data_IF_366502066734
#
_entry.id   IF_366502066734
#
_cell.length_a   1.000
_cell.length_b   1.000
_cell.length_c   1.000
_cell.angle_alpha   90.00
_cell.angle_beta   90.00
_cell.angle_gamma   90.00
#
_symmetry.space_group_name_H-M   'P 1'
#
loop_
_entity.id
_entity.type
_entity.pdbx_description
1 polymer ?
#
# COMPACT_ATOMS: atom_id res chain seq x y z
N UNK A 1 -13.96 -8.84 -6.18
CA UNK A 1 -14.39 -8.96 -7.71
C UNK A 1 -16.00 -9.85 -7.77
N UNK A 2 -16.58 -9.27 -9.03
CA UNK A 2 -17.52 -9.70 -9.66
C UNK A 2 -16.79 -11.44 -9.90
N UNK A 3 -17.28 -12.76 -10.06
CA UNK A 3 -17.08 -13.73 -11.16
C UNK A 3 -16.96 -13.49 -12.41
N UNK A 4 -17.04 -12.73 -12.71
CA UNK A 4 -16.98 -11.68 -14.00
C UNK A 4 -15.14 -11.62 -14.06
N UNK A 5 -14.50 -10.98 -13.48
CA UNK A 5 -13.46 -10.19 -13.29
C UNK A 5 -12.33 -11.14 -13.96
N UNK A 6 -12.42 -12.49 -14.33
CA UNK A 6 -11.38 -13.53 -14.84
C UNK A 6 -11.99 -14.07 -16.33
N UNK A 7 -13.11 -13.48 -16.67
CA UNK A 7 -13.40 -14.08 -17.93
C UNK A 7 -12.87 -13.43 -19.16
N UNK A 8 -12.13 -14.48 -19.58
CA UNK A 8 -11.05 -14.44 -20.86
C UNK A 8 -9.73 -15.11 -21.11
N UNK A 9 -9.53 -15.13 -19.40
CA UNK A 9 -8.00 -15.37 -19.15
C UNK A 9 -8.27 -17.19 -19.08
N UNK A 10 -7.82 -17.95 -19.90
CA UNK A 10 -8.03 -19.14 -19.81
C UNK A 10 -6.43 -19.74 -19.17
N UNK A 11 -6.55 -19.74 -17.78
CA UNK A 11 -4.85 -20.26 -16.75
C UNK A 11 -4.78 -21.50 -17.44
N UNK A 12 -3.76 -22.00 -17.48
CA UNK A 12 -3.13 -23.13 -17.61
C UNK A 12 -4.33 -24.79 -17.19
N UNK A 13 -4.17 -25.60 -17.44
CA UNK A 13 -4.98 -26.68 -16.85
C UNK A 13 -4.59 -27.08 -15.35
N UNK A 14 -3.51 -26.62 -15.52
CA UNK A 14 -2.65 -27.25 -13.89
C UNK A 14 -3.02 -26.49 -12.96
N UNK A 15 -3.58 -25.07 -13.01
CA UNK A 15 -4.04 -24.13 -11.96
C UNK A 15 -4.97 -24.43 -11.50
N UNK A 16 -5.31 -24.33 -10.11
CA UNK A 16 -6.70 -24.46 -9.68
C UNK A 16 -6.91 -23.06 -9.18
N UNK A 17 -7.83 -22.49 -9.21
CA UNK A 17 -7.83 -20.95 -8.64
C UNK A 17 -9.66 -20.84 -7.94
N UNK A 18 -9.10 -20.34 -6.88
CA UNK A 18 -9.92 -20.13 -5.52
C UNK A 18 -10.58 -19.12 -5.33
N UNK A 19 -11.55 -17.99 -5.51
CA UNK A 19 -11.38 -16.72 -5.08
C UNK A 19 -11.82 -16.42 -3.59
N UNK A 20 -10.94 -15.69 -3.46
CA UNK A 20 -10.72 -15.09 -1.95
C UNK A 20 -12.19 -13.93 -1.97
N UNK A 21 -13.17 -14.54 -1.79
CA UNK A 21 -14.61 -13.64 -1.89
C UNK A 21 -14.84 -13.31 -0.34
N UNK A 22 -14.91 -12.55 0.42
CA UNK A 22 -15.81 -11.84 2.30
C UNK A 22 -17.19 -12.88 1.81
N UNK A 23 -17.20 -12.88 3.03
CA UNK A 23 -18.77 -13.12 2.82
C UNK A 23 -20.07 -12.53 3.02
N UNK A 24 -20.89 -11.82 2.47
CA UNK A 24 -21.79 -10.81 2.08
C UNK A 24 -22.08 -9.88 3.42
N UNK A 25 -22.04 -10.32 4.63
CA UNK A 25 -22.61 -10.06 6.29
C UNK A 25 -22.23 -9.27 6.26
N UNK A 26 -20.51 -8.99 5.91
CA UNK A 26 -19.36 -7.86 6.47
C UNK A 26 -19.53 -6.73 5.52
N UNK A 27 -20.48 -6.13 4.90
CA UNK A 27 -20.00 -5.55 3.89
C UNK A 27 -20.77 -3.91 4.78
N UNK A 28 -19.48 -2.87 5.14
CA UNK A 28 -20.20 -1.58 5.80
C UNK A 28 -20.44 -0.58 4.32
N UNK A 29 -21.13 0.27 4.35
CA UNK A 29 -21.83 1.24 3.47
C UNK A 29 -20.80 1.81 2.49
N UNK A 30 -20.52 1.83 1.35
CA UNK A 30 -19.38 2.49 0.66
C UNK A 30 -18.08 1.85 0.89
N UNK A 31 -18.25 0.53 1.59
CA UNK A 31 -17.01 -0.18 1.44
C UNK A 31 -16.43 -1.08 0.46
N UNK A 32 -15.25 -0.96 -0.25
CA UNK A 32 -14.71 -1.70 -1.03
C UNK A 32 -13.72 -2.83 -0.83
N UNK A 33 -13.77 -3.88 -1.57
CA UNK A 33 -12.54 -4.92 -1.80
C UNK A 33 -11.74 -4.48 -2.27
N UNK A 34 -10.30 -3.40 -2.01
CA UNK A 34 -9.70 -3.04 -2.64
C UNK A 34 -8.17 -3.67 -2.37
N UNK A 35 -8.07 -4.78 -1.51
CA UNK A 35 -7.26 -5.40 -1.69
C UNK A 35 -6.72 -6.28 -3.10
N UNK A 36 -5.00 -6.26 -3.34
CA UNK A 36 -4.34 -6.94 -4.45
C UNK A 36 -3.28 -7.61 -4.10
N UNK A 37 -3.63 -9.10 -4.37
CA UNK A 37 -2.49 -10.20 -3.84
C UNK A 37 -2.97 -11.52 -3.72
N UNK A 38 -2.11 -12.14 -4.47
CA UNK A 38 -2.33 -13.98 -4.27
C UNK A 38 -1.40 -14.59 -3.55
N UNK A 39 -1.80 -16.12 -3.02
CA UNK A 39 -1.43 -16.61 -2.47
C UNK A 39 -1.22 -17.67 -3.25
N UNK A 40 -0.03 -18.56 -3.94
CA UNK A 40 0.28 -19.18 -4.75
C UNK A 40 0.64 -20.21 -4.26
N UNK A 41 0.35 -21.67 -3.82
CA UNK A 41 0.87 -23.01 -3.36
C UNK A 41 1.69 -23.70 -4.39
N UNK A 42 2.78 -24.10 -3.99
CA UNK A 42 3.87 -25.08 -4.85
C UNK A 42 3.81 -26.54 -3.90
N UNK A 43 4.05 -27.19 -4.58
CA UNK A 43 4.53 -28.66 -4.15
C UNK A 43 5.47 -28.40 -2.26
N UNK A 44 6.10 -27.43 -2.79
CA UNK A 44 7.05 -27.36 -0.84
C UNK A 44 6.79 -26.18 0.06
N UNK A 45 6.54 -25.02 -0.77
CA UNK A 45 6.00 -23.67 -0.24
C UNK A 45 4.90 -22.86 -1.12
N UNK A 46 4.69 -21.76 -0.20
CA UNK A 46 3.85 -20.68 -0.50
C UNK A 46 4.84 -19.26 -0.80
N UNK A 47 3.98 -19.12 -2.21
CA UNK A 47 4.23 -17.52 -2.62
C UNK A 47 3.43 -16.25 -1.69
N UNK A 48 3.46 -15.61 -0.69
CA UNK A 48 2.75 -14.37 -0.75
C UNK A 48 2.70 -13.58 -2.41
N UNK A 49 2.21 -12.97 -2.54
CA UNK A 49 2.21 -11.64 -3.80
C UNK A 49 0.96 -10.68 -2.67
N UNK A 50 1.22 -9.53 -2.65
CA UNK A 50 0.48 -8.05 -2.54
C UNK A 50 1.57 -7.35 -3.91
N UNK A 51 0.40 -6.57 -4.47
CA UNK A 51 0.40 -5.64 -5.42
C UNK A 51 -0.43 -4.81 -5.63
N UNK A 52 -0.47 -3.54 -6.61
CA UNK A 52 -1.41 -2.90 -6.72
C UNK A 52 -2.31 -2.93 -8.02
N UNK A 53 -1.80 -3.47 -9.21
CA UNK A 53 -2.90 -3.40 -10.62
C UNK A 53 -3.77 -4.57 -10.18
N UNK A 54 -5.06 -3.82 -10.60
CA UNK A 54 -6.19 -4.38 -10.93
C UNK A 54 -6.29 -5.51 -12.06
N UNK A 55 -7.02 -6.37 -12.12
CA UNK A 55 -7.06 -7.63 -13.08
C UNK A 55 -7.73 -7.03 -14.30
N UNK A 56 -6.74 -6.18 -15.24
CA UNK A 56 -7.30 -5.63 -16.38
C UNK A 56 -6.05 -5.07 -17.09
N UNK A 57 -6.54 -5.25 -18.91
CA UNK A 57 -5.15 -5.50 -19.47
C UNK A 57 -4.27 -4.00 -19.31
N UNK A 58 -5.32 -2.90 -19.01
CA UNK A 58 -4.55 -1.81 -19.22
C UNK A 58 -3.62 -0.92 -17.72
N UNK A 59 -4.12 -1.68 -16.57
CA UNK A 59 -3.11 -1.62 -15.21
C UNK A 59 -2.01 -2.39 -15.40
N UNK A 60 -1.42 -3.34 -16.45
CA UNK A 60 -0.16 -3.79 -16.74
C UNK A 60 0.54 -3.28 -17.55
N UNK A 61 -0.06 -2.79 -18.27
CA UNK A 61 0.55 -2.10 -19.47
C UNK A 61 1.15 -0.62 -19.48
N UNK A 62 0.64 0.09 -18.87
CA UNK A 62 0.70 1.86 -19.11
C UNK A 62 0.83 2.55 -17.86
N UNK A 63 0.54 1.81 -16.58
CA UNK A 63 1.06 2.60 -15.25
C UNK A 63 1.89 1.78 -15.10
N UNK A 64 2.50 2.82 -13.87
CA UNK A 64 2.82 2.95 -13.07
C UNK A 64 2.17 1.67 -12.00
N UNK A 65 2.69 0.60 -11.66
CA UNK A 65 2.17 -0.12 -10.93
C UNK A 65 3.61 -0.84 -9.59
N UNK A 66 3.02 -1.65 -8.57
CA UNK A 66 4.59 -1.84 -7.90
C UNK A 66 3.62 -3.61 -7.24
N UNK A 67 5.01 -4.09 -7.18
CA UNK A 67 4.80 -6.09 -6.65
C UNK A 67 5.70 -6.15 -5.69
N UNK A 68 5.37 -6.81 -4.34
CA UNK A 68 6.25 -7.89 -3.65
C UNK A 68 5.73 -8.75 -3.86
N UNK A 69 6.95 -10.22 -3.50
CA UNK A 69 6.99 -11.28 -3.18
C UNK A 69 7.86 -12.07 -2.77
N UNK A 70 7.65 -13.17 -1.78
CA UNK A 70 8.23 -13.53 -0.82
C UNK A 70 7.70 -15.76 -0.77
N UNK A 71 8.52 -16.38 -0.94
CA UNK A 71 8.49 -17.98 -1.05
C UNK A 71 8.58 -18.24 0.43
N UNK A 72 7.60 -19.14 0.67
CA UNK A 72 7.65 -19.24 2.37
C UNK A 72 7.70 -21.02 2.26
N UNK A 73 9.12 -21.67 2.92
CA UNK A 73 9.09 -23.43 2.41
C UNK A 73 7.80 -23.97 3.46
N UNK A 74 7.43 -25.14 3.78
CA UNK A 74 6.74 -26.14 4.84
C UNK A 74 7.93 -25.83 6.00
N UNK A 75 6.63 -25.48 7.10
CA UNK A 75 7.87 -25.95 8.35
C UNK A 75 8.30 -27.00 8.61
N UNK A 76 9.80 -27.14 9.02
CA UNK A 76 10.40 -28.79 9.57
C UNK A 76 9.89 -28.74 11.09
N UNK A 77 9.42 -27.86 12.11
CA UNK A 77 9.35 -27.88 13.19
C UNK A 77 7.99 -27.14 13.46
N UNK A 78 7.65 -27.23 14.46
CA UNK A 78 6.11 -26.83 15.11
C UNK A 78 6.72 -25.35 16.13
N UNK A 79 5.81 -24.30 15.58
CA UNK A 79 5.57 -23.21 17.16
C UNK A 79 6.59 -21.85 16.70
N UNK A 80 7.04 -21.68 15.80
CA UNK A 80 7.76 -20.34 15.65
C UNK A 80 6.76 -19.11 15.67
N UNK A 81 6.68 -18.35 16.67
CA UNK A 81 5.86 -17.42 16.57
C UNK A 81 6.55 -16.21 15.55
N UNK A 82 6.02 -15.83 14.59
CA UNK A 82 6.36 -15.00 13.17
C UNK A 82 5.37 -13.47 13.64
N UNK A 83 5.63 -12.32 13.27
CA UNK A 83 4.52 -11.45 13.96
C UNK A 83 4.30 -10.64 11.97
N UNK A 84 5.23 -11.44 11.18
CA UNK A 84 4.44 -11.59 9.59
C UNK A 84 3.06 -12.87 9.87
N UNK A 85 3.25 -14.35 10.32
CA UNK A 85 2.59 -15.10 9.98
C UNK A 85 1.34 -14.56 10.64
N UNK A 86 1.13 -13.43 12.01
CA UNK A 86 0.13 -13.36 12.84
C UNK A 86 -0.87 -12.37 11.59
N UNK A 87 0.23 -11.63 11.32
CA UNK A 87 -0.47 -10.85 10.58
C UNK A 87 -1.45 -11.06 9.36
N UNK A 88 -1.10 -11.63 8.41
CA UNK A 88 -1.38 -12.59 7.55
C UNK A 88 -3.06 -13.11 7.79
N UNK A 89 -2.67 -14.31 8.95
CA UNK A 89 -3.74 -14.71 9.74
C UNK A 89 -4.97 -14.03 10.21
N UNK A 90 -4.51 -12.85 10.87
CA UNK A 90 -5.61 -11.88 11.19
C UNK A 90 -6.13 -11.33 10.35
N UNK A 91 -5.31 -10.92 9.04
CA UNK A 91 -6.10 -10.67 7.81
C UNK A 91 -6.90 -11.34 7.22
N UNK A 92 -6.60 -12.44 6.75
CA UNK A 92 -6.88 -13.47 5.99
C UNK A 92 -8.76 -14.21 6.73
N UNK A 93 -8.65 -13.99 8.07
CA UNK A 93 -9.46 -14.32 8.80
C UNK A 93 -10.84 -13.59 8.83
N UNK A 94 -10.17 -12.41 8.71
CA UNK A 94 -11.44 -10.96 8.46
C UNK A 94 -12.39 -11.32 6.97
N UNK A 95 -12.01 -11.88 5.90
CA UNK A 95 -12.43 -12.34 5.10
C UNK A 95 -14.12 -13.82 5.61
N UNK A 96 -13.72 -14.64 6.64
CA UNK A 96 -14.43 -15.22 7.04
C UNK A 96 -14.61 -16.43 5.62
N UNK A 97 -14.23 -16.10 5.22
CA UNK A 97 -13.94 -17.57 3.72
C UNK A 97 -14.39 -19.04 4.26
N UNK A 98 -15.75 -19.26 3.75
CA UNK A 98 -15.73 -21.04 3.82
C UNK A 98 -15.37 -20.77 1.87
N UNK A 99 -14.35 -21.55 2.16
CA UNK A 99 -13.91 -21.82 0.96
C UNK A 99 -14.71 -22.99 0.58
N UNK A 100 -16.13 -23.02 0.01
CA UNK A 100 -16.65 -23.79 -0.17
C UNK A 100 -16.11 -24.93 -2.01
N UNK A 101 -15.84 -26.26 -1.67
CA UNK A 101 -15.02 -26.95 -2.50
C UNK A 101 -14.17 -26.68 -3.18
N UNK A 102 -13.44 -25.93 -2.60
CA UNK A 102 -11.83 -26.07 -1.89
C UNK A 102 -11.05 -27.62 -1.23
N UNK A 103 -11.32 -28.21 -2.20
CA UNK A 103 -10.55 -29.72 -1.74
C UNK A 103 -9.21 -29.44 -2.73
N UNK A 104 -8.32 -29.86 -1.70
CA UNK A 104 -7.13 -30.02 -2.78
C UNK A 104 -7.09 -30.95 -2.16
N UNK A 105 -6.13 -32.24 -3.13
CA UNK A 105 -5.99 -33.32 -3.20
C UNK A 105 -4.71 -33.52 -2.82
N UNK A 106 -4.05 -33.45 -1.61
CA UNK A 106 -2.18 -33.81 -1.16
C UNK A 106 -1.38 -34.82 -2.33
N UNK A 107 -0.94 -34.45 -3.10
CA UNK A 107 0.14 -35.20 -3.90
C UNK A 107 0.72 -36.71 -3.05
N UNK A 108 1.01 -36.45 -1.62
CA UNK A 108 1.99 -37.64 -0.80
C UNK A 108 0.58 -38.10 -0.28
N UNK A 109 -0.35 -37.44 0.24
CA UNK A 109 -1.23 -38.73 0.88
C UNK A 109 -2.13 -39.23 0.26
N UNK A 110 -2.90 -37.85 -0.93
CA UNK A 110 -3.92 -38.71 -1.48
C UNK A 110 -5.16 -37.77 -1.08
N UNK A 111 -5.10 -37.63 -0.06
CA UNK A 111 -6.47 -36.86 0.97
C UNK A 111 -6.37 -35.59 0.31
N UNK A 112 -7.79 -35.62 0.76
CA UNK A 112 -8.78 -34.46 0.24
C UNK A 112 -8.95 -33.38 1.15
N UNK A 113 -8.38 -32.38 1.24
CA UNK A 113 -7.99 -31.66 2.55
C UNK A 113 -9.20 -30.08 1.87
N UNK A 114 -9.62 -29.65 2.61
CA UNK A 114 -10.75 -28.52 2.50
C UNK A 114 -9.28 -27.41 3.32
N UNK A 115 -9.10 -26.35 1.83
CA UNK A 115 -8.18 -25.12 2.73
C UNK A 115 -9.22 -24.69 3.52
N UNK A 116 -8.22 -24.02 4.30
CA UNK A 116 -8.68 -23.03 5.55
C UNK A 116 -7.42 -22.03 5.92
N UNK A 117 -8.14 -21.11 6.59
CA UNK A 117 -6.70 -19.96 6.59
C UNK A 117 -5.94 -20.29 7.81
N UNK A 118 -6.43 -21.44 8.22
CA UNK A 118 -5.55 -22.14 9.31
C UNK A 118 -4.50 -23.19 9.20
N UNK A 119 -4.55 -23.42 7.91
CA UNK A 119 -3.63 -24.10 6.62
C UNK A 119 -2.37 -23.17 6.39
N UNK A 120 -2.77 -21.93 6.68
CA UNK A 120 -1.05 -20.93 6.02
C UNK A 120 -0.79 -21.07 7.45
N UNK A 121 -0.88 -21.75 8.37
CA UNK A 121 0.40 -21.70 9.71
C UNK A 121 1.05 -22.99 8.95
N UNK A 122 1.02 -23.26 8.35
CA UNK A 122 1.87 -24.73 8.08
C UNK A 122 3.47 -24.16 7.40
N UNK A 123 3.18 -22.85 6.37
CA UNK A 123 4.30 -22.97 6.01
C UNK A 123 5.69 -21.85 7.09
N UNK A 124 6.22 -21.43 7.06
CA UNK A 124 7.65 -20.75 7.73
C UNK A 124 7.74 -19.42 6.90
N UNK A 125 6.96 -18.57 8.41
CA UNK A 125 7.52 -17.04 7.67
C UNK A 125 8.49 -16.51 8.19
N UNK A 126 9.63 -17.00 8.83
CA UNK A 126 10.41 -16.06 10.04
C UNK A 126 11.29 -15.62 9.26
N UNK A 127 11.93 -16.17 7.78
CA UNK A 127 12.28 -15.15 6.97
C UNK A 127 11.57 -14.07 6.25
N UNK A 128 10.64 -13.45 6.66
CA UNK A 128 9.56 -12.49 6.25
C UNK A 128 10.29 -11.07 5.58
N UNK A 129 11.29 -10.55 5.06
CA UNK A 129 11.35 -9.22 4.92
C UNK A 129 10.56 -7.99 5.41
N UNK A 130 9.31 -8.35 5.58
CA UNK A 130 8.67 -7.18 5.31
C UNK A 130 7.37 -7.68 6.80
N UNK A 131 6.48 -6.64 6.92
CA UNK A 131 5.28 -6.69 7.72
C UNK A 131 3.77 -6.20 7.27
N UNK A 132 3.06 -6.89 7.20
CA UNK A 132 2.10 -6.67 6.54
C UNK A 132 1.23 -5.49 7.79
N UNK A 133 0.40 -4.70 6.80
CA UNK A 133 -0.20 -3.52 7.13
C UNK A 133 -1.57 -3.32 6.29
N UNK A 134 -2.60 -4.44 6.78
CA UNK A 134 -3.95 -4.88 6.01
C UNK A 134 -5.06 -3.58 6.81
N UNK A 135 -6.06 -3.74 5.99
CA UNK A 135 -7.51 -2.76 6.44
C UNK A 135 -8.35 -4.12 6.58
N UNK A 136 -9.46 -4.15 7.21
CA UNK A 136 -10.88 -4.67 7.17
C UNK A 136 -11.64 -4.20 7.88
N UNK A 137 -13.33 -4.54 7.07
CA UNK A 137 -14.45 -3.51 7.37
C UNK A 137 -14.44 -3.88 8.86
N UNK A 138 -14.76 -2.42 9.79
CA UNK A 138 -15.54 -3.02 11.04
C UNK A 138 -15.38 -1.37 12.04
N UNK A 139 -15.77 -1.99 13.06
CA UNK A 139 -15.83 -0.94 14.27
C UNK A 139 -14.93 -1.60 15.49
N UNK A 140 -13.30 -1.13 14.80
CA UNK A 140 -12.73 -1.53 15.57
C UNK A 140 -12.38 -1.49 17.30
N UNK A 141 -12.71 -2.21 18.26
CA UNK A 141 -12.16 -1.43 19.54
C UNK A 141 -11.12 -2.38 20.43
N UNK A 142 -10.95 -1.56 21.71
CA UNK A 142 -10.02 -1.97 22.79
C UNK A 142 -8.84 -2.41 22.04
N UNK A 143 -8.17 -3.59 22.39
CA UNK A 143 -6.98 -3.85 21.84
C UNK A 143 -6.69 -4.30 20.44
N UNK A 144 -7.99 -4.48 19.35
CA UNK A 144 -8.00 -4.53 18.62
C UNK A 144 -8.31 -3.11 17.72
N UNK A 145 -8.42 -1.83 18.05
CA UNK A 145 -7.97 -0.79 16.97
C UNK A 145 -6.52 -0.65 16.57
N UNK A 146 -5.46 -0.99 17.24
CA UNK A 146 -3.98 -1.22 16.23
C UNK A 146 -4.22 -2.37 15.50
N UNK A 147 -5.29 -3.61 15.12
CA UNK A 147 -4.66 -4.61 14.48
C UNK A 147 -4.66 -4.12 13.18
N UNK A 148 -5.79 -3.01 12.47
CA UNK A 148 -5.91 -2.47 11.07
C UNK A 148 -5.38 -1.25 10.99
N UNK A 149 -5.23 -0.42 9.88
CA UNK A 149 -5.32 0.85 8.99
C UNK A 149 -4.28 1.43 9.20
N UNK A 150 -4.18 2.75 9.90
CA UNK A 150 -3.14 3.66 10.17
C UNK A 150 -2.24 3.65 11.49
N UNK A 151 -3.34 2.80 12.54
CA UNK A 151 -2.78 2.40 14.08
C UNK A 151 -2.00 1.62 13.21
N UNK A 152 -2.68 0.45 12.84
CA UNK A 152 -1.58 -0.94 12.41
C UNK A 152 -0.24 -0.28 12.05
N UNK A 153 -0.49 0.52 11.43
CA UNK A 153 0.87 0.74 10.72
C UNK A 153 1.81 1.75 12.17
N UNK A 154 1.54 2.70 12.64
CA UNK A 154 1.62 3.12 13.46
C UNK A 154 2.06 2.41 14.65
N UNK A 155 1.51 1.22 15.22
CA UNK A 155 1.86 0.25 16.37
C UNK A 155 3.41 -0.35 16.17
N UNK A 156 3.41 -0.49 14.50
CA UNK A 156 4.55 -1.67 14.15
C UNK A 156 5.55 -0.18 14.23
N UNK A 157 5.57 0.99 13.83
CA UNK A 157 6.61 2.07 13.63
C UNK A 157 6.81 2.38 15.23
N UNK A 158 5.84 2.32 16.63
CA UNK A 158 6.26 2.74 17.98
C UNK A 158 7.28 1.92 18.62
N UNK A 159 7.11 0.73 17.58
CA UNK A 159 8.85 0.05 18.41
C UNK A 159 9.50 -0.15 17.66
N UNK A 160 10.16 0.56 17.44
CA UNK A 160 11.35 1.15 16.52
C UNK A 160 12.51 1.98 16.28
N UNK A 161 13.42 2.42 16.32
CA UNK A 161 14.25 3.09 16.42
C UNK A 161 14.94 3.42 15.30
N UNK A 162 15.05 4.54 15.02
CA UNK A 162 15.84 5.10 13.97
C UNK A 162 16.79 5.66 13.80
N UNK A 163 18.10 5.85 13.20
CA UNK A 163 19.16 6.85 12.92
C UNK A 163 18.72 8.54 13.24
N UNK A 164 19.46 9.36 13.60
CA UNK A 164 19.15 10.47 14.05
C UNK A 164 18.95 11.47 12.84
N UNK A 165 19.71 11.48 11.85
CA UNK A 165 18.89 11.64 10.31
C UNK A 165 17.61 11.90 10.47
N UNK A 166 16.86 11.00 10.76
CA UNK A 166 15.43 10.90 10.36
C UNK A 166 14.07 11.87 11.68
N UNK A 167 15.18 12.49 12.35
CA UNK A 167 14.36 13.36 13.30
C UNK A 167 13.52 14.27 12.27
N UNK A 168 11.86 14.23 12.57
CA UNK A 168 11.97 15.05 11.91
C UNK A 168 11.24 15.52 10.49
N UNK A 169 12.26 14.53 9.96
CA UNK A 169 12.41 14.10 8.33
C UNK A 169 11.36 14.01 7.61
N UNK A 170 11.02 14.74 5.95
CA UNK A 170 9.53 14.29 5.14
C UNK A 170 8.92 12.97 5.36
N UNK A 171 7.79 13.26 5.12
CA UNK A 171 7.02 11.68 5.08
C UNK A 171 6.33 12.10 3.64
N UNK A 172 5.98 10.89 2.58
CA UNK A 172 5.80 11.06 1.47
C UNK A 172 4.84 10.11 1.47
N UNK A 173 3.43 10.56 1.01
CA UNK A 173 2.24 10.06 0.79
C UNK A 173 2.23 10.02 -0.61
N UNK A 174 2.18 8.89 -1.63
CA UNK A 174 2.27 8.97 -3.21
C UNK A 174 0.93 7.78 -3.04
N UNK A 175 -0.26 8.16 -3.54
CA UNK A 175 -1.26 7.55 -3.73
C UNK A 175 -1.97 7.75 -5.51
N UNK A 176 -3.37 7.06 -6.02
CA UNK A 176 -4.20 7.46 -6.92
C UNK A 176 -5.51 8.10 -6.71
N UNK A 177 -6.06 8.03 -5.76
CA UNK A 177 -7.53 8.62 -5.25
C UNK A 177 -7.19 9.13 -3.94
N UNK A 178 -7.84 10.24 -4.05
CA UNK A 178 -8.07 11.04 -2.72
C UNK A 178 -9.66 11.44 -2.09
N UNK A 179 -10.13 10.25 -1.17
CA UNK A 179 -10.78 10.51 -0.30
C UNK A 179 -11.07 12.05 0.32
N UNK A 180 -12.53 12.16 0.82
CA UNK A 180 -12.91 13.22 1.44
C UNK A 180 -12.21 13.79 2.98
N UNK A 181 -10.84 14.55 3.20
CA UNK A 181 -10.30 14.36 4.54
C UNK A 181 -10.75 15.66 5.07
N UNK A 182 -10.19 15.61 6.28
CA UNK A 182 -10.62 17.11 7.05
C UNK A 182 -9.05 17.18 7.48
N UNK A 183 -8.88 18.63 7.94
CA UNK A 183 -7.34 18.81 7.95
C UNK A 183 -7.04 17.85 9.89
N UNK A 184 -8.17 17.57 11.01
CA UNK A 184 -7.91 16.91 12.23
C UNK A 184 -7.36 15.46 11.61
N UNK A 185 -8.42 14.93 10.66
CA UNK A 185 -7.65 13.62 10.03
C UNK A 185 -6.43 13.16 9.95
N UNK A 186 -6.04 14.16 8.73
CA UNK A 186 -4.58 14.38 8.70
C UNK A 186 -3.62 14.55 9.18
N UNK A 187 -3.72 15.25 10.16
CA UNK A 187 -3.02 15.26 11.52
C UNK A 187 -2.91 14.62 12.04
N UNK A 188 -3.81 13.57 12.35
CA UNK A 188 -3.65 12.57 13.21
C UNK A 188 -3.25 10.89 12.09
N UNK A 189 -3.30 11.38 10.96
CA UNK A 189 -2.63 10.20 9.96
C UNK A 189 -1.08 10.45 9.96
N UNK A 190 -0.92 11.58 10.02
CA UNK A 190 0.62 12.01 9.73
C UNK A 190 1.26 11.81 11.39
N UNK A 191 0.55 12.10 12.22
CA UNK A 191 1.15 11.65 13.81
C UNK A 191 1.77 9.87 13.64
N UNK A 192 0.46 8.92 13.25
CA UNK A 192 0.49 7.92 12.83
C UNK A 192 1.97 7.52 11.67
N UNK A 193 2.50 7.67 11.22
CA UNK A 193 3.51 7.84 9.74
C UNK A 193 5.15 8.57 10.78
N UNK A 194 4.62 8.89 11.92
CA UNK A 194 5.77 9.73 12.27
C UNK A 194 5.87 9.31 13.70
N UNK A 195 5.25 7.70 14.14
CA UNK A 195 5.58 7.37 15.18
C UNK A 195 7.06 6.35 15.36
N UNK A 196 7.80 5.85 16.73
CA UNK A 196 8.80 5.67 17.10
C UNK A 196 9.78 6.52 17.09
N UNK A 197 11.12 5.95 17.41
CA UNK A 197 12.25 6.77 18.13
C UNK A 197 13.22 7.30 16.81
N UNK A 198 13.95 8.41 17.67
CA UNK A 198 15.34 8.15 16.72
C UNK A 198 17.02 8.27 17.88
N UNK A 199 17.68 8.05 17.70
CA UNK A 199 19.07 7.94 18.48
C UNK A 199 19.40 9.25 18.39
N UNK A 200 19.56 9.33 19.85
CA UNK A 200 20.27 10.87 20.03
C UNK A 200 21.90 10.44 20.71
N UNK A 201 21.88 9.84 21.81
CA UNK A 201 23.42 9.07 22.18
C UNK A 201 23.03 7.56 22.55
N UNK A 202 23.88 7.04 22.45
CA UNK A 202 23.91 5.44 22.45
C UNK A 202 23.01 5.31 23.91
N UNK A 203 22.73 5.69 24.41
CA UNK A 203 21.56 5.59 25.77
C UNK A 203 20.41 6.22 25.34
N UNK A 204 20.48 7.30 24.55
CA UNK A 204 19.34 8.45 24.40
C UNK A 204 18.53 8.15 23.20
N UNK A 205 16.64 7.90 23.73
CA UNK A 205 15.96 8.30 21.89
C UNK A 205 15.67 9.40 22.65
N UNK A 206 14.45 9.92 21.18
CA UNK A 206 13.38 10.82 21.67
C UNK A 206 12.46 10.45 20.17
N UNK A 207 11.27 11.07 20.48
CA UNK A 207 10.41 10.82 19.44
C UNK A 207 10.99 11.08 18.25
N UNK A 208 10.62 10.21 17.36
CA UNK A 208 10.95 10.74 15.66
C UNK A 208 10.28 12.12 15.43
N UNK A 209 9.41 12.40 15.66
CA UNK A 209 8.74 13.49 15.71
C UNK A 209 8.14 13.82 14.10
N UNK A 210 6.85 14.63 13.89
CA UNK A 210 6.30 14.95 12.62
C UNK A 210 7.08 16.08 12.00
N UNK A 211 7.89 15.13 10.51
CA UNK A 211 8.26 16.10 9.67
C UNK A 211 7.16 16.91 8.36
N UNK A 212 7.72 17.66 7.63
CA UNK A 212 6.60 17.58 6.33
C UNK A 212 6.21 16.82 6.05
N UNK A 213 5.07 16.58 5.74
CA UNK A 213 4.01 15.72 5.05
C UNK A 213 3.76 16.31 3.49
N UNK A 214 4.72 15.68 2.63
CA UNK A 214 4.70 15.10 1.17
C UNK A 214 3.57 14.59 0.19
N UNK A 215 2.94 14.94 0.11
CA UNK A 215 1.73 14.48 -1.41
C UNK A 215 1.98 14.58 -2.47
N UNK A 216 2.84 13.02 -2.94
CA UNK A 216 2.73 13.22 -4.65
C UNK A 216 1.40 12.87 -5.15
N UNK A 217 0.92 14.09 -5.99
CA UNK A 217 -0.21 14.18 -6.91
C UNK A 217 -0.20 14.17 -7.74
N UNK A 218 -0.81 13.62 -9.23
CA UNK A 218 0.01 13.97 -10.98
C UNK A 218 -0.88 15.44 -11.04
N UNK A 219 0.02 16.12 -11.49
CA UNK A 219 -0.83 17.66 -12.15
C UNK A 219 -1.46 17.08 -13.28
N UNK A 220 -2.47 18.49 -13.66
CA UNK A 220 -2.96 18.17 -14.93
C UNK A 220 -2.23 17.96 -16.44
N UNK A 221 -0.97 18.80 -16.41
CA UNK A 221 0.00 18.36 -17.10
C UNK A 221 0.54 16.86 -17.21
N UNK A 222 1.03 16.64 -16.52
CA UNK A 222 1.63 14.75 -16.03
C UNK A 222 0.41 13.71 -16.71
N UNK A 223 -0.59 14.68 -16.48
CA UNK A 223 -1.61 12.85 -17.01
C UNK A 223 -1.60 13.63 -18.62
N UNK A 224 -1.66 14.84 -18.83
CA UNK A 224 -2.63 14.94 -20.63
C UNK A 224 -1.35 14.81 -20.67
N UNK A 225 0.18 14.64 -21.07
CA UNK A 225 1.10 14.11 -21.17
C UNK A 225 1.45 12.92 -21.34
N UNK A 226 0.50 11.99 -20.53
CA UNK A 226 1.41 10.50 -20.22
C UNK A 226 1.06 9.42 -21.57
N UNK A 227 1.41 8.25 -21.01
CA UNK A 227 0.66 7.31 -22.28
C UNK A 227 -0.53 6.84 -22.41
N UNK A 228 -1.37 7.56 -21.75
CA UNK A 228 -2.47 7.26 -21.88
C UNK A 228 -3.57 8.74 -21.51
N UNK A 229 -3.16 9.93 -22.05
CA UNK A 229 -3.26 10.51 -22.24
C UNK A 229 -4.16 11.39 -21.22
N UNK A 230 -5.64 11.83 -21.21
CA UNK A 230 -7.06 12.17 -20.22
C UNK A 230 -7.18 11.05 -19.45
N UNK A 231 -7.00 9.86 -20.37
CA UNK A 231 -7.63 8.53 -19.98
C UNK A 231 -6.98 7.90 -18.87
N UNK A 232 -6.03 8.63 -18.18
CA UNK A 232 -4.86 8.00 -17.36
C UNK A 232 -5.91 8.52 -16.22
N UNK A 233 -6.69 9.41 -16.23
CA UNK A 233 -7.29 10.21 -14.89
C UNK A 233 -8.10 9.24 -14.78
N UNK A 234 -8.79 8.35 -15.25
CA UNK A 234 -9.98 7.51 -15.08
C UNK A 234 -9.06 6.80 -13.27
N UNK A 235 -7.82 6.03 -13.60
CA UNK A 235 -7.45 5.74 -12.78
C UNK A 235 -6.79 6.41 -11.71
N UNK A 236 -7.01 7.75 -11.85
CA UNK A 236 -6.59 8.59 -10.93
C UNK A 236 -7.98 9.41 -10.31
N UNK A 237 -8.66 8.59 -9.43
CA UNK A 237 -10.27 9.49 -8.66
C UNK A 237 -9.80 10.80 -7.77
N UNK A 238 -9.93 11.96 -8.18
CA UNK A 238 -9.81 12.76 -7.44
C UNK A 238 -10.69 13.81 -7.36
N UNK A 239 -12.07 14.03 -6.90
CA UNK A 239 -12.80 15.29 -7.45
C UNK A 239 -12.39 16.36 -6.70
N UNK A 240 -12.79 17.76 -7.46
CA UNK A 240 -12.77 18.81 -7.41
C UNK A 240 -12.64 19.50 -5.96
N UNK A 241 -13.92 18.83 -5.55
CA UNK A 241 -14.33 19.51 -3.60
C UNK A 241 -12.95 18.65 -2.85
N UNK A 242 -12.41 17.36 -3.16
CA UNK A 242 -11.48 16.94 -2.59
C UNK A 242 -9.95 17.51 -2.35
N UNK A 243 -9.27 17.67 -3.69
CA UNK A 243 -8.39 17.87 -4.06
C UNK A 243 -7.93 19.69 -3.85
N UNK A 244 -9.30 20.31 -4.19
CA UNK A 244 -9.08 21.38 -3.93
C UNK A 244 -8.75 22.39 -2.32
N UNK A 245 -9.01 21.37 -1.46
CA UNK A 245 -8.66 21.95 -0.08
C UNK A 245 -7.62 22.46 0.29
N UNK A 246 -7.77 23.63 0.58
CA UNK A 246 -6.67 24.68 1.12
C UNK A 246 -5.47 23.98 2.23
N UNK A 247 -5.66 23.13 2.86
CA UNK A 247 -4.88 22.82 3.69
C UNK A 247 -4.43 21.38 3.09
N UNK A 248 -4.27 21.07 1.82
CA UNK A 248 -3.71 20.24 0.56
C UNK A 248 -2.75 21.05 -0.25
N UNK A 249 -3.32 22.19 -0.59
CA UNK A 249 -2.17 22.80 -1.51
C UNK A 249 -0.91 22.86 -1.92
N UNK A 250 -0.38 23.05 -0.40
CA UNK A 250 0.90 23.74 -0.28
C UNK A 250 1.57 22.17 -0.14
N UNK A 251 1.02 20.79 0.14
CA UNK A 251 1.73 19.75 0.35
C UNK A 251 1.70 18.54 -0.74
N UNK A 252 1.09 19.35 -2.03
CA UNK A 252 1.42 18.97 -3.48
C UNK A 252 2.52 18.91 -3.71
N UNK A 253 3.29 17.45 -4.34
CA UNK A 253 4.36 17.58 -5.02
C UNK A 253 4.20 16.72 -6.43
N UNK A 254 4.99 16.85 -7.41
CA UNK A 254 4.70 16.03 -8.64
C UNK A 254 5.04 14.64 -9.04
N UNK A 255 4.20 14.00 -9.76
CA UNK A 255 4.76 12.70 -9.81
C UNK A 255 6.17 12.09 -10.15
N UNK A 256 6.29 12.78 -11.31
CA UNK A 256 8.20 12.92 -11.67
C UNK A 256 8.87 12.95 -11.98
N UNK A 257 9.84 14.32 -11.95
CA UNK A 257 11.18 14.78 -12.45
C UNK A 257 11.54 14.17 -13.82
N UNK A 258 12.17 13.18 -12.87
CA UNK A 258 12.98 12.43 -14.19
C UNK A 258 13.05 10.94 -14.53
N UNK A 259 12.92 10.85 -15.56
CA UNK A 259 12.68 9.07 -16.12
C UNK A 259 13.20 7.98 -15.56
N UNK A 260 13.02 8.22 -14.23
CA UNK A 260 13.48 6.94 -13.25
C UNK A 260 12.80 5.62 -13.74
N UNK A 261 13.27 4.31 -13.96
CA UNK A 261 12.93 3.20 -14.64
C UNK A 261 12.06 3.61 -16.08
N UNK A 262 12.07 4.53 -16.63
CA UNK A 262 11.14 5.17 -17.92
C UNK A 262 9.81 4.78 -17.42
N UNK A 263 9.42 5.49 -16.26
CA UNK A 263 8.39 5.39 -15.92
C UNK A 263 7.49 6.90 -15.61
N UNK A 264 8.27 8.13 -16.28
CA UNK A 264 7.55 9.30 -16.28
C UNK A 264 6.96 9.33 -16.49
N UNK A 265 6.34 8.99 -17.76
CA UNK A 265 4.76 9.25 -18.53
C UNK A 265 3.90 8.17 -18.35
N UNK A 266 4.08 7.44 -17.18
CA UNK A 266 3.23 6.04 -16.85
C UNK A 266 2.73 6.34 -15.71
N UNK A 267 1.55 6.76 -15.88
CA UNK A 267 0.33 7.26 -14.62
C UNK A 267 0.28 6.78 -13.25
N UNK A 268 0.54 6.90 -12.08
CA UNK A 268 0.51 6.27 -10.95
C UNK A 268 -0.87 5.41 -11.11
N UNK A 269 -0.79 3.91 -10.48
CA UNK A 269 -1.85 3.48 -10.03
C UNK A 269 -0.84 2.59 -8.46
N UNK A 270 0.37 2.40 -8.67
CA UNK A 270 1.08 2.63 -7.17
C UNK A 270 0.35 3.43 -6.33
N UNK A 271 0.54 3.18 -4.80
CA UNK A 271 0.72 3.67 -3.92
C UNK A 271 1.75 3.12 -3.10
N UNK A 272 2.29 4.30 -2.43
CA UNK A 272 3.53 4.29 -1.43
C UNK A 272 3.52 5.18 -0.42
N UNK A 273 3.74 4.80 0.55
CA UNK A 273 3.97 5.67 2.09
C UNK A 273 6.08 5.84 2.01
N UNK A 274 6.14 6.53 2.71
CA UNK A 274 7.68 6.42 2.87
C UNK A 274 8.44 7.71 3.56
N UNK A 275 8.89 7.42 4.54
CA UNK A 275 10.01 8.43 5.39
C UNK A 275 11.47 8.64 4.54
N UNK A 276 12.10 9.40 4.46
CA UNK A 276 13.43 9.86 3.53
C UNK A 276 14.11 10.53 4.65
N UNK A 277 15.55 10.82 4.55
CA UNK A 277 16.43 11.36 5.16
C UNK A 277 17.93 11.54 4.73
N UNK A 278 19.03 11.67 5.78
CA UNK A 278 20.51 11.51 5.22
C UNK A 278 20.38 13.29 4.50
N UNK A 279 21.80 12.71 4.44
CA UNK A 279 22.62 14.29 3.56
C UNK A 279 22.20 14.73 2.31
N UNK A 280 21.76 14.00 1.63
CA UNK A 280 21.31 13.47 -0.10
C UNK A 280 19.39 13.40 -0.05
N UNK A 281 19.09 13.17 1.01
CA UNK A 281 17.86 12.89 0.93
C UNK A 281 17.56 11.43 -0.14
N UNK A 282 18.21 10.07 0.00
CA UNK A 282 18.09 9.28 -0.33
C UNK A 282 17.88 7.88 0.62
N UNK A 283 18.34 8.07 1.73
CA UNK A 283 18.20 7.03 2.63
C UNK A 283 16.57 6.93 3.00
N UNK A 284 15.70 5.73 2.93
CA UNK A 284 14.68 5.54 3.82
C UNK A 284 14.74 4.89 5.30
N UNK A 285 14.23 5.69 6.13
CA UNK A 285 13.88 5.05 7.48
C UNK A 285 12.73 3.49 7.35
N UNK A 286 11.66 4.11 6.43
CA UNK A 286 10.89 2.43 6.28
C UNK A 286 9.78 3.08 4.73
N UNK A 287 9.78 1.99 3.96
CA UNK A 287 9.02 1.97 2.50
C UNK A 287 7.23 0.98 2.92
N UNK A 288 6.53 1.64 2.90
CA UNK A 288 4.85 0.94 2.59
C UNK A 288 4.57 1.06 1.04
N UNK A 289 4.58 -0.22 0.29
CA UNK A 289 4.06 -0.44 -0.73
C UNK A 289 2.67 -1.18 -1.01
N UNK A 290 1.29 -0.28 -0.89
CA UNK A 290 -0.32 -1.29 -0.70
C UNK A 290 -1.12 -0.44 -1.71
N UNK A 291 -2.33 -1.01 -1.20
CA UNK A 291 -3.44 -1.04 -2.02
C UNK A 291 -4.20 0.19 -1.20
N UNK A 292 -3.32 0.87 -0.20
CA UNK A 292 -4.64 2.13 0.28
C UNK A 292 -4.11 3.59 -0.31
N UNK A 293 -5.30 3.85 -0.91
CA UNK A 293 -5.41 4.76 -1.40
C UNK A 293 -5.60 6.20 -0.50
N UNK A 294 -5.30 7.65 -0.19
CA UNK A 294 -5.49 8.65 0.83
C UNK A 294 -6.50 8.93 0.98
N UNK A 295 -7.19 8.10 1.87
CA UNK A 295 -8.39 8.06 2.21
C UNK A 295 -8.97 7.66 3.65
N UNK A 296 -9.96 8.01 4.79
CA UNK A 296 -10.65 7.58 5.97
C UNK A 296 -11.15 6.20 5.83
N UNK A 297 -11.91 6.25 4.45
CA UNK A 297 -12.20 4.31 4.32
C UNK A 297 -11.17 3.39 4.46
N UNK A 298 -9.93 3.47 3.39
CA UNK A 298 -8.56 2.77 3.34
C UNK A 298 -8.50 2.32 5.23
N UNK A 299 -7.62 4.13 5.62
CA UNK A 299 -6.63 3.67 6.72
C UNK A 299 -7.44 3.93 7.97
N UNK A 300 -8.57 4.22 7.97
CA UNK A 300 -9.53 4.25 9.28
C UNK A 300 -10.06 5.62 10.15
N UNK A 301 -10.88 5.48 10.52
CA UNK A 301 -11.49 7.12 11.72
C UNK A 301 -11.52 6.23 12.65
N UNK A 302 -10.63 7.33 13.66
CA UNK A 302 -11.65 7.25 15.17
C UNK A 302 -12.41 7.86 15.30
N UNK A 303 -13.34 7.45 15.74
CA UNK A 303 -14.89 8.00 16.46
C UNK A 303 -14.83 7.53 17.68
N UNK A 304 -16.14 8.39 18.31
CA UNK A 304 -16.73 7.96 20.12
C UNK A 304 -17.33 7.36 19.26
N UNK A 305 -17.26 6.06 19.91
CA UNK A 305 -18.53 4.71 19.83
C UNK A 305 -19.77 4.85 21.26
N UNK A 306 -20.96 3.92 20.90
CA UNK A 306 -21.88 3.98 22.40
C UNK A 306 -20.74 3.60 23.39
N UNK A 307 -19.92 2.46 23.51
CA UNK A 307 -19.11 2.13 24.73
C UNK A 307 -17.82 2.61 24.74
N UNK A 308 -17.23 3.29 24.10
CA UNK A 308 -16.31 3.96 24.02
C UNK A 308 -15.38 4.19 22.64
N UNK A 309 -13.88 4.25 22.50
CA UNK A 309 -13.23 4.88 21.60
C UNK A 309 -13.67 3.61 20.81
N UNK A 310 -13.56 4.17 19.27
CA UNK A 310 -13.20 2.77 18.12
C UNK A 310 -12.56 3.05 16.70
N UNK A 311 -12.30 2.56 15.96
CA UNK A 311 -11.49 2.52 15.18
C UNK A 311 -12.95 2.10 13.54
N UNK A 312 -13.20 3.26 12.99
CA UNK A 312 -14.31 2.67 11.62
C UNK A 312 -13.35 2.96 10.37
N UNK A 313 -13.04 1.13 9.92
CA UNK A 313 -12.92 1.10 8.95
C UNK A 313 -13.74 0.61 7.68
N UNK A 314 -13.60 1.04 6.36
CA UNK A 314 -14.77 0.72 5.47
C UNK A 314 -13.79 -0.44 4.13
N UNK A 315 -12.90 -0.32 4.02
CA UNK A 315 -12.25 -1.16 3.01
C UNK A 315 -11.43 -2.26 3.56
N UNK A 316 -11.34 -3.37 2.44
CA UNK A 316 -10.63 -3.69 2.70
C UNK A 316 -9.58 -3.87 1.73
N UNK A 317 -8.19 -3.57 2.25
CA UNK A 317 -6.80 -3.00 1.65
C UNK A 317 -5.34 -4.21 2.59
N UNK A 318 -4.36 -3.85 1.52
CA UNK A 318 -3.11 -5.02 1.80
C UNK A 318 -1.62 -4.16 1.67
N UNK A 319 -1.18 -4.05 2.18
CA UNK A 319 0.76 -3.41 2.31
C UNK A 319 1.28 -3.79 2.74
N UNK A 320 2.66 -3.71 2.47
CA UNK A 320 4.02 -4.94 3.09
C UNK A 320 4.68 -3.43 3.22
N UNK A 321 5.12 -3.28 4.33
CA UNK A 321 5.97 -2.22 5.17
C UNK A 321 7.52 -3.21 5.28
N UNK A 322 8.24 -2.73 4.61
CA UNK A 322 9.86 -2.57 4.46
C UNK A 322 10.42 -1.70 5.65
N UNK A 323 11.65 -2.49 6.23
CA UNK A 323 12.11 -1.57 7.17
C UNK A 323 13.45 -2.33 6.84
N UNK A 324 14.61 -1.06 7.09
CA UNK A 324 15.75 -1.71 7.38
C UNK A 324 16.50 -2.77 8.44
N UNK A 325 17.19 -3.50 7.54
CA UNK A 325 17.29 -4.53 8.51
C UNK A 325 18.73 -4.41 9.56
N UNK A 326 19.03 -4.74 10.61
CA UNK A 326 20.34 -4.47 11.52
C UNK A 326 21.52 -4.11 10.45
N UNK A 327 21.88 -3.28 10.46
CA UNK A 327 23.30 -2.67 10.15
C UNK A 327 23.39 -2.80 8.81
N UNK A 328 22.10 -2.50 7.75
CA UNK A 328 21.80 -2.58 6.50
C UNK A 328 20.72 -1.17 6.23
N UNK A 329 21.24 0.09 5.11
CA UNK A 329 20.46 1.66 5.14
C UNK A 329 19.69 0.50 3.76
N UNK A 330 18.91 0.77 3.90
CA UNK A 330 18.17 1.16 2.75
C UNK A 330 17.92 2.36 1.40
N UNK A 331 18.65 2.51 0.35
CA UNK A 331 18.71 3.88 -0.30
C UNK A 331 18.62 3.78 -1.53
N UNK A 332 17.85 4.94 -2.08
CA UNK A 332 16.89 4.55 -3.73
C UNK A 332 18.59 4.69 -4.45
N UNK A 333 19.65 5.45 -4.23
CA UNK A 333 20.20 5.51 -5.20
C UNK A 333 21.86 4.81 -5.40
N UNK A 334 22.16 3.94 -4.11
CA UNK A 334 23.07 2.59 -3.56
C UNK A 334 23.67 2.11 -5.05
N UNK A 335 24.62 1.97 -5.10
CA UNK A 335 25.73 1.08 -6.11
C UNK A 335 25.52 -0.15 -5.29
N UNK A 336 25.20 -1.64 -6.04
CA UNK A 336 25.07 -2.38 -5.63
C UNK A 336 26.20 -3.32 -5.04
N UNK A 337 27.25 -2.45 -5.21
CA UNK A 337 28.45 -3.29 -3.90
C UNK A 337 28.92 -2.34 -2.75
N UNK A 338 28.27 -1.70 -1.89
CA UNK A 338 28.13 -0.62 -1.19
C UNK A 338 27.82 -1.37 0.37
N UNK A 339 28.78 -2.35 0.55
CA UNK A 339 28.66 -3.64 1.87
C UNK A 339 27.25 -3.06 2.81
N UNK A 340 26.69 -1.99 3.44
CA UNK A 340 26.19 -1.73 3.99
C UNK A 340 24.65 -1.12 3.33
N UNK A 341 24.55 -1.01 2.00
CA UNK A 341 23.85 0.01 1.54
C UNK A 341 22.77 -1.30 0.16
N UNK A 342 21.49 -1.40 0.72
CA UNK A 342 20.67 -2.38 -0.03
C UNK A 342 19.98 -0.84 -1.00
N UNK A 343 20.06 -1.05 -2.49
CA UNK A 343 19.17 -0.46 -3.48
C UNK A 343 17.65 -0.40 -3.32
N UNK A 344 17.22 0.35 -3.05
CA UNK A 344 15.38 0.39 -2.94
C UNK A 344 14.86 0.97 -3.60
N UNK A 345 14.18 0.36 -5.16
CA UNK A 345 13.82 0.68 -6.41
C UNK A 345 12.22 1.33 -6.26
N UNK A 346 12.51 2.77 -6.00
CA UNK A 346 11.38 3.66 -6.01
C UNK A 346 10.87 4.39 -7.71
N UNK A 347 9.44 4.15 -7.55
CA UNK A 347 9.12 5.07 -9.05
C UNK A 347 9.41 6.17 -9.06
N UNK A 348 10.06 7.05 -8.41
CA UNK A 348 10.02 8.55 -8.51
C UNK A 348 11.03 8.95 -7.79
N UNK A 349 11.43 10.36 -8.06
CA UNK A 349 13.02 10.57 -7.19
C UNK A 349 12.60 11.12 -5.99
N UNK A 350 13.39 10.81 -4.99
CA UNK A 350 13.48 11.47 -3.72
C UNK A 350 14.93 12.65 -3.86
N UNK A 351 14.72 13.76 -3.32
CA UNK A 351 13.61 13.93 -2.62
C UNK A 351 12.72 14.77 -3.49
N UNK A 352 11.47 14.99 -3.06
CA UNK A 352 10.34 15.06 -3.82
C UNK A 352 10.48 16.50 -4.41
N UNK A 353 9.56 16.71 -5.84
CA UNK A 353 9.61 18.18 -6.15
C UNK A 353 8.40 18.72 -6.17
N UNK A 354 8.39 20.03 -5.47
CA UNK A 354 6.66 20.47 -5.00
C UNK A 354 6.45 21.28 -6.22
N UNK A 355 5.16 21.23 -6.01
CA UNK A 355 4.40 22.46 -7.02
C UNK A 355 4.80 23.62 -7.64
N UNK A 356 4.81 24.15 -8.52
CA UNK A 356 4.85 25.14 -9.23
C UNK A 356 3.43 26.03 -8.86
N UNK A 357 3.62 27.49 -8.59
CA UNK A 357 2.70 28.52 -8.56
C UNK A 357 1.76 28.13 -9.99
N UNK A 358 2.54 27.33 -11.25
CA UNK A 358 1.79 27.38 -12.23
C UNK A 358 0.81 25.93 -12.51
N UNK A 359 1.56 24.66 -11.33
CA UNK A 359 0.98 23.53 -11.31
C UNK A 359 -0.71 23.66 -11.31
N UNK A 360 -1.47 22.97 -11.63
CA UNK A 360 -2.61 22.65 -11.51
C UNK A 360 -3.13 20.89 -11.06
N UNK A 361 -3.46 20.81 -9.70
CA UNK A 361 -3.90 19.06 -9.86
C UNK A 361 -4.71 18.37 -10.72
N UNK A 362 -4.76 17.59 -10.62
CA UNK A 362 -5.21 16.56 -11.39
C UNK A 362 -6.90 16.05 -11.11
N UNK A 363 -8.01 16.32 -11.65
CA UNK A 363 -9.28 16.79 -10.97
C UNK A 363 -10.34 15.78 -12.16
N UNK A 364 -10.93 14.07 -11.65
CA UNK A 364 -11.08 13.54 -12.61
C UNK A 364 -12.25 14.20 -12.54
N UNK A 365 -13.23 15.27 -11.96
CA UNK A 365 -14.41 15.81 -12.41
C UNK A 365 -14.15 16.97 -13.49
N UNK A 366 -12.87 17.50 -14.00
CA UNK A 366 -12.64 19.00 -14.69
C UNK A 366 -12.88 18.65 -15.98
N UNK A 367 -13.21 19.46 -17.24
CA UNK A 367 -12.78 19.30 -18.45
C UNK A 367 -11.99 20.31 -18.91
N UNK A 368 -11.74 19.88 -19.50
CA UNK A 368 -9.94 20.56 -20.32
C UNK A 368 -10.33 20.86 -21.21
N UNK A 369 -9.10 22.40 -21.55
CA UNK A 369 -9.24 23.13 -22.94
C UNK A 369 -8.29 22.41 -23.58
N UNK A 370 -6.90 22.02 -23.47
CA UNK A 370 -5.83 21.68 -24.00
C UNK A 370 -6.41 20.44 -24.04
N UNK A 371 -5.59 20.21 -25.62
CA UNK A 371 -5.88 18.31 -26.10
C UNK A 371 -4.93 17.36 -25.07
N UNK A 372 -4.82 16.11 -24.93
CA UNK A 372 -3.69 15.70 -24.76
C UNK A 372 -3.09 15.11 -26.07
N UNK A 373 -2.39 14.39 -25.84
CA UNK A 373 -1.31 13.76 -26.95
C UNK A 373 -2.66 12.70 -27.98
N UNK A 374 -3.31 12.51 -27.68
CA UNK A 374 -4.54 11.91 -28.78
C UNK A 374 -5.26 12.57 -29.15
N UNK A 375 -5.56 14.15 -28.95
CA UNK A 375 -6.19 14.88 -29.28
C UNK A 375 -7.70 14.99 -28.31
N UNK A 376 -7.79 14.40 -27.59
CA UNK A 376 -9.13 14.41 -26.49
C UNK A 376 -8.58 15.36 -25.46
N UNK A 377 -9.89 16.04 -25.09
CA UNK A 377 -10.22 16.77 -23.83
C UNK A 377 -10.65 16.63 -22.55
N UNK A 378 -10.64 15.13 -22.46
CA UNK A 378 -11.18 14.99 -21.57
C UNK A 378 -10.92 14.04 -21.08
N UNK A 379 -11.06 13.09 -19.36
CA UNK A 379 -10.87 11.50 -19.45
C UNK A 379 -12.27 11.00 -19.73
N UNK A 380 -12.44 10.88 -21.46
CA UNK A 380 -13.99 9.85 -21.83
C UNK A 380 -14.08 8.94 -20.40
N UNK A 381 -14.96 8.23 -19.64
CA UNK A 381 -15.36 7.23 -19.02
C UNK A 381 -14.81 6.28 -19.93
N UNK A 382 -14.01 5.28 -20.44
CA UNK A 382 -13.71 4.00 -20.61
C UNK A 382 -14.50 3.00 -20.27
#
# INVERSE_FOLDING_TARGET
GREGDLQGVQLPSNFEVYPMIPEKTHRIRWGVFHTKSFLLGFEDSLRVVVHTANLIPCDFNNKSQGVWYQDFPLKTTQGSDCAFEDDLIAYMDTYKIKWKGSRWKDSNTGKSETLRVESLRAYDYTRADVRLVGSAPGYHKGKHMKTFGHLKLRSILESKTFPAQFHKSPVVAQFSSLGSLSKKWLDKFTLSLSAGRVEVSETETKAIGSGPLQIIWPTVEEVRVSLEGYAAGGSIPGKTANVEKDFLQKMFHIWATDDIHCRRKAAPHIKTFLRYGGDDGQELAWFLLTSHNLSKAAWGEEQKGRFGPQMMIRHWELGVLFMPKKGVHMSTTARPAAANRQRFPLPYSLPTTRYKPSDVPWRWDEKFRVPDRFGFRSASPL
#
